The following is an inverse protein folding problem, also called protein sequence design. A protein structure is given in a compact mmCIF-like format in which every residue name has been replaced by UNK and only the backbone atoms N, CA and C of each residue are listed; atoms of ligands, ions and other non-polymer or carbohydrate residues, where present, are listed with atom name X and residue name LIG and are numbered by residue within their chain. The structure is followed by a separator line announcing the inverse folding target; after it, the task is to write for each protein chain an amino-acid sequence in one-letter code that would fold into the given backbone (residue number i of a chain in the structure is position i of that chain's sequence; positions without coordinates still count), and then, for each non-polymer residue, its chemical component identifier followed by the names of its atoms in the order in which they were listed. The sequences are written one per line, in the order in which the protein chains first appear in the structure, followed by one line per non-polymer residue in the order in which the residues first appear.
data_IF_774649064718
#
_entry.id   IF_774649064718
#
_cell.length_a   1.000
_cell.length_b   1.000
_cell.length_c   1.000
_cell.angle_alpha   90.00
_cell.angle_beta   90.00
_cell.angle_gamma   90.00
#
_symmetry.space_group_name_H-M   'P 1'
#
loop_
_entity.id
_entity.type
_entity.pdbx_description
1 polymer ?
#
# COMPACT_ATOMS: atom_id res chain seq x y z
N UNK A 1 20.14 9.22 -17.03
CA UNK A 1 19.93 8.42 -16.39
C UNK A 1 18.68 7.40 -15.96
N UNK A 2 18.37 6.32 -16.53
CA UNK A 2 17.16 5.76 -16.55
C UNK A 2 16.92 5.13 -15.76
N UNK A 3 16.19 5.68 -14.16
CA UNK A 3 16.32 5.00 -12.97
C UNK A 3 15.06 4.13 -13.36
N UNK A 4 15.14 2.83 -13.31
CA UNK A 4 14.93 1.35 -13.84
C UNK A 4 13.71 1.55 -12.51
N UNK A 5 12.06 1.84 -12.40
CA UNK A 5 10.77 1.61 -11.59
C UNK A 5 11.06 0.23 -11.05
N UNK A 6 11.43 -0.65 -10.20
CA UNK A 6 11.15 -1.58 -10.06
C UNK A 6 9.61 -1.55 -9.20
N UNK A 7 8.32 -2.07 -9.87
CA UNK A 7 7.19 -1.73 -9.32
C UNK A 7 6.14 -3.12 -8.03
N UNK A 8 5.75 -2.47 -7.43
CA UNK A 8 5.01 -3.22 -6.33
C UNK A 8 3.22 -3.21 -6.78
N UNK A 9 2.04 -4.48 -6.87
CA UNK A 9 1.25 -4.03 -7.07
C UNK A 9 0.68 -5.10 -5.68
N UNK A 10 0.09 -3.95 -5.09
CA UNK A 10 -1.16 -4.18 -4.42
C UNK A 10 -2.39 -4.58 -4.26
N UNK A 11 -2.93 -5.95 -4.10
CA UNK A 11 -4.11 -6.30 -4.81
C UNK A 11 -5.16 -6.63 -3.94
N UNK A 12 -5.87 -5.78 -3.95
CA UNK A 12 -7.01 -6.02 -2.82
C UNK A 12 -8.07 -6.94 -3.16
N UNK A 13 -8.13 -7.16 -4.57
CA UNK A 13 -9.57 -7.54 -4.73
C UNK A 13 -10.68 -6.34 -5.12
N UNK A 14 -11.88 -7.03 -5.40
CA UNK A 14 -13.14 -6.50 -5.22
C UNK A 14 -13.89 -6.93 -4.90
N UNK A 15 -14.47 -6.55 -3.41
CA UNK A 15 -15.40 -7.07 -2.51
C UNK A 15 -16.57 -6.41 -2.25
N UNK A 16 -17.63 -7.12 -2.50
CA UNK A 16 -19.18 -6.58 -2.11
C UNK A 16 -19.26 -5.73 -1.13
N UNK A 17 -20.12 -4.41 -0.94
CA UNK A 17 -20.02 -4.01 0.28
C UNK A 17 -18.72 -3.10 0.81
N UNK A 18 -17.29 -2.77 0.08
CA UNK A 18 -16.19 -2.23 0.13
C UNK A 18 -16.35 -0.71 -0.70
N UNK A 19 -16.14 -0.20 0.10
CA UNK A 19 -16.21 1.74 -0.81
C UNK A 19 -14.97 1.92 -1.28
N UNK A 20 -14.16 1.92 -0.44
CA UNK A 20 -12.76 2.83 -0.15
C UNK A 20 -11.39 1.71 0.15
N UNK A 21 -10.00 1.53 -0.42
CA UNK A 21 -8.81 1.19 0.13
C UNK A 21 -7.88 1.94 0.90
N UNK A 22 -7.94 1.98 1.51
CA UNK A 22 -6.68 2.64 2.35
C UNK A 22 -5.20 2.05 2.46
N UNK A 23 -3.79 2.27 1.69
CA UNK A 23 -2.62 2.24 1.70
C UNK A 23 -1.71 3.21 2.05
N UNK A 24 -1.02 2.62 3.10
CA UNK A 24 -0.02 3.36 3.08
C UNK A 24 1.25 2.71 3.00
N UNK A 25 2.31 3.26 2.52
CA UNK A 25 3.98 2.82 2.47
C UNK A 25 4.79 3.27 2.62
N UNK A 26 5.77 3.22 3.85
CA UNK A 26 6.63 3.75 4.57
C UNK A 26 8.38 2.80 4.16
N UNK A 27 9.04 3.94 4.28
CA UNK A 27 10.84 3.72 3.60
C UNK A 27 11.48 3.16 5.17
N UNK A 28 11.96 1.97 5.06
CA UNK A 28 12.56 1.23 6.06
C UNK A 28 11.79 -0.02 6.74
N UNK A 29 12.41 -0.78 6.97
CA UNK A 29 11.92 -1.73 8.13
C UNK A 29 11.25 -1.92 9.74
N UNK A 30 10.55 -0.78 9.98
CA UNK A 30 11.00 -0.31 10.99
C UNK A 30 9.43 0.76 11.42
N UNK A 31 8.40 0.58 12.43
CA UNK A 31 7.36 1.79 12.52
C UNK A 31 8.26 3.25 13.16
N UNK A 32 8.02 3.75 12.45
CA UNK A 32 8.49 5.32 12.41
C UNK A 32 9.55 5.47 11.10
N UNK A 33 9.34 4.59 10.08
CA UNK A 33 9.83 5.30 8.33
C UNK A 33 9.05 6.66 8.27
N UNK A 34 9.49 6.72 7.21
CA UNK A 34 8.90 8.25 6.22
C UNK A 34 7.70 7.92 5.25
N UNK A 35 6.94 8.09 5.91
CA UNK A 35 5.63 8.08 4.73
C UNK A 35 5.84 8.35 3.51
N UNK A 36 5.86 7.84 2.28
CA UNK A 36 6.44 7.56 1.04
C UNK A 36 4.63 7.87 0.10
N UNK A 37 3.89 6.47 0.39
CA UNK A 37 2.53 6.55 -0.39
C UNK A 37 1.51 6.76 0.84
N UNK A 38 0.18 7.17 0.82
CA UNK A 38 -1.06 7.50 1.33
C UNK A 38 -1.89 7.47 0.68
N UNK A 39 -2.48 6.82 0.12
CA UNK A 39 -3.66 6.64 -0.65
C UNK A 39 -4.95 5.94 -0.32
N UNK A 40 -6.02 6.82 -0.51
CA UNK A 40 -7.32 6.44 -0.90
C UNK A 40 -8.54 6.31 -1.78
N UNK A 41 -8.56 4.72 -2.05
CA UNK A 41 -8.83 4.25 -3.66
C UNK A 41 -10.08 3.58 -3.25
N UNK A 42 -11.01 3.59 -4.80
CA UNK A 42 -11.73 2.65 -4.41
C UNK A 42 -11.40 1.37 -5.68
N UNK A 43 -10.52 1.70 -6.15
CA UNK A 43 -9.89 0.57 -7.01
C UNK A 43 -9.33 -0.78 -6.12
N UNK A 44 -9.54 -1.75 -6.70
CA UNK A 44 -8.57 -2.88 -6.20
C UNK A 44 -7.45 -3.52 -5.46
N UNK A 45 -6.39 -2.24 -7.00
CA UNK A 45 -5.04 -2.76 -7.18
C UNK A 45 -4.66 -1.06 -7.49
N UNK A 46 -3.16 -1.54 -7.10
CA UNK A 46 -2.57 0.09 -6.62
C UNK A 46 -0.96 -0.53 -7.04
N UNK A 47 -0.77 -0.16 -8.56
CA UNK A 47 0.82 -0.19 -8.72
C UNK A 47 1.25 1.18 -8.32
N UNK A 48 2.61 0.76 -7.70
CA UNK A 48 3.71 1.53 -7.04
C UNK A 48 5.02 1.74 -7.50
N UNK A 49 5.77 2.52 -8.28
CA UNK A 49 6.41 2.73 -8.66
C UNK A 49 7.89 3.37 -7.64
N UNK A 50 8.64 2.14 -7.28
CA UNK A 50 9.31 2.60 -6.07
C UNK A 50 11.06 2.20 -6.38
N UNK A 51 11.77 2.98 -5.43
CA UNK A 51 13.53 2.36 -5.77
C UNK A 51 13.91 0.82 -5.48
N UNK A 52 14.62 0.37 -5.45
CA UNK A 52 15.19 -0.78 -4.59
C UNK A 52 15.53 -0.40 -2.85
N UNK A 53 14.89 -1.02 -2.12
CA UNK A 53 15.02 -0.69 -0.68
C UNK A 53 14.17 -1.62 -0.07
N UNK A 54 13.92 -1.14 2.03
CA UNK A 54 13.01 -1.99 2.30
C UNK A 54 12.24 -1.45 2.83
N UNK A 55 10.82 -1.54 2.73
CA UNK A 55 9.39 -0.89 2.63
C UNK A 55 8.59 -1.80 4.08
N UNK A 56 7.56 -1.08 4.75
CA UNK A 56 6.80 -1.62 5.37
C UNK A 56 5.36 -0.95 4.69
N UNK A 57 4.10 -1.89 5.10
CA UNK A 57 2.80 -1.47 4.47
C UNK A 57 1.62 -1.50 5.43
N UNK A 58 1.04 -0.77 5.50
CA UNK A 58 -0.12 -0.79 6.27
C UNK A 58 -2.05 -0.64 5.39
N UNK A 59 -2.41 -1.19 5.32
CA UNK A 59 -3.73 -1.51 4.72
C UNK A 59 -4.89 -1.83 5.27
N UNK A 60 -5.90 -0.81 5.24
CA UNK A 60 -7.73 -0.99 5.71
C UNK A 60 -8.35 -0.66 4.45
N UNK A 61 -9.98 -1.38 4.95
CA UNK A 61 -10.30 -1.11 3.95
C UNK A 61 -11.99 -0.74 4.52
N UNK A 62 -12.51 0.23 3.66
CA UNK A 62 -13.90 1.24 4.50
C UNK A 62 -14.77 0.55 3.85
N UNK A 63 -15.93 0.09 4.25
CA UNK A 63 -17.29 -0.10 3.75
C UNK A 63 -18.54 1.06 3.17
N UNK A 64 -19.48 0.42 2.37
CA UNK A 64 -20.36 1.71 2.43
C UNK A 64 -20.75 2.36 3.22
N UNK A 65 -20.99 2.00 4.78
CA UNK A 65 -21.04 2.78 5.99
C UNK A 65 -19.93 3.29 6.32
N UNK A 66 -19.03 3.13 6.01
CA UNK A 66 -17.71 4.26 6.43
C UNK A 66 -17.07 3.55 7.39
N UNK A 67 -17.41 2.57 8.16
CA UNK A 67 -16.21 2.05 8.79
C UNK A 67 -15.38 1.21 8.23
N UNK A 68 -14.32 1.69 9.05
CA UNK A 68 -12.89 1.01 8.62
C UNK A 68 -12.14 -0.01 9.20
N UNK A 69 -12.05 -1.08 9.06
CA UNK A 69 -11.55 -2.58 9.23
C UNK A 69 -10.38 -2.52 9.93
N UNK A 70 -10.09 -3.08 10.84
CA UNK A 70 -8.94 -3.20 11.12
C UNK A 70 -7.83 -2.93 10.33
N UNK A 71 -6.33 -2.50 10.64
CA UNK A 71 -5.45 -2.63 9.42
C UNK A 71 -4.63 -4.09 10.19
N UNK A 72 -4.55 -4.07 8.05
CA UNK A 72 -3.50 -5.41 8.07
C UNK A 72 -1.98 -4.31 7.63
N UNK A 73 -1.08 -5.72 8.19
CA UNK A 73 0.36 -4.98 7.54
C UNK A 73 1.65 -5.99 7.32
N UNK A 74 2.98 -5.46 6.74
CA UNK A 74 3.79 -6.36 6.37
C UNK A 74 5.06 -5.58 6.13
N UNK A 75 6.60 -6.21 5.41
CA UNK A 75 7.08 -5.55 5.16
C UNK A 75 7.62 -6.88 3.89
N UNK A 76 8.02 -5.48 2.97
CA UNK A 76 8.74 -5.87 1.78
C UNK A 76 9.87 -5.52 1.25
N UNK A 77 10.86 -5.91 0.32
CA UNK A 77 12.10 -6.10 -0.33
C UNK A 77 11.98 -5.94 -1.97
N UNK A 78 12.32 -4.18 -2.29
CA UNK A 78 12.43 -4.54 -3.71
C UNK A 78 14.33 -4.57 -3.75
N UNK A 79 14.31 -5.79 -4.84
CA UNK A 79 15.72 -6.02 -5.07
C UNK A 79 16.18 -5.20 -6.71
N UNK A 80 17.37 -5.10 -7.11
CA UNK A 80 18.20 -4.77 -8.04
C UNK A 80 17.95 -5.60 -9.43
#
# INVERSE_FOLDING_TARGET
DIKSSFGVTFDFGNYEGIKLYHLIVREGGSEGGKVLIDILTSGGKIYLPLVPGEYLWTASIIDTDGNESVPVSGAFTIEM
#
